data_IF_815931832617
#
_entry.id   IF_815931832617
#
_cell.length_a   1.000
_cell.length_b   1.000
_cell.length_c   1.000
_cell.angle_alpha   90.00
_cell.angle_beta   90.00
_cell.angle_gamma   90.00
#
_symmetry.space_group_name_H-M   'P 1'
#
loop_
_entity.id
_entity.type
_entity.pdbx_description
1 polymer ?
#
# COMPACT_ATOMS: atom_id res chain seq x y z
N UNK A 1 -2.86 -11.22 36.46
CA UNK A 1 -2.19 -10.52 34.82
C UNK A 1 -3.27 -9.92 33.99
N UNK A 2 -4.32 -9.24 33.77
CA UNK A 2 -4.98 -8.48 32.92
C UNK A 2 -4.33 -8.24 31.55
N UNK A 3 -4.96 -8.35 30.46
CA UNK A 3 -4.57 -8.39 29.05
C UNK A 3 -5.48 -7.34 28.86
N UNK A 4 -5.28 -6.11 28.05
CA UNK A 4 -5.85 -5.07 27.60
C UNK A 4 -6.72 -5.17 26.16
N UNK A 5 -7.78 -5.29 26.07
CA UNK A 5 -8.37 -6.03 24.75
C UNK A 5 -8.82 -4.53 24.39
N UNK A 6 -8.11 -4.55 22.71
CA UNK A 6 -8.55 -2.98 21.87
C UNK A 6 -9.25 -3.46 20.99
N UNK A 7 -10.33 -2.83 20.21
CA UNK A 7 -11.07 -2.63 18.91
C UNK A 7 -11.35 -1.45 18.48
N UNK A 8 -10.53 -0.46 19.20
CA UNK A 8 -10.30 0.99 18.53
C UNK A 8 -9.62 1.28 17.45
N UNK A 9 -10.04 1.52 16.98
CA UNK A 9 -8.23 1.70 15.54
C UNK A 9 -7.34 2.28 16.00
N UNK A 10 -8.40 3.93 16.78
CA UNK A 10 -7.83 5.18 17.22
C UNK A 10 -6.74 4.63 18.26
N UNK A 11 -7.09 4.04 19.11
CA UNK A 11 -6.22 3.21 20.71
C UNK A 11 -5.19 2.80 20.08
N UNK A 12 -5.41 1.79 19.06
CA UNK A 12 -4.79 0.78 18.48
C UNK A 12 -3.58 1.37 18.07
N UNK A 13 -3.57 2.30 17.63
CA UNK A 13 -2.11 3.39 16.48
C UNK A 13 -1.14 4.32 18.04
N UNK A 14 -1.74 3.74 19.18
CA UNK A 14 -0.48 4.05 20.24
C UNK A 14 0.10 2.67 20.41
N UNK A 15 -0.19 1.47 20.04
CA UNK A 15 0.35 0.84 20.56
C UNK A 15 1.26 -0.35 18.75
N UNK A 16 0.41 0.27 17.49
CA UNK A 16 0.84 -0.58 16.26
C UNK A 16 1.16 0.76 15.19
N UNK A 17 2.21 0.57 14.30
CA UNK A 17 2.69 1.63 13.52
C UNK A 17 1.32 2.20 13.03
N UNK A 18 0.95 3.41 13.24
CA UNK A 18 0.13 4.47 12.35
C UNK A 18 -0.83 3.92 11.57
N UNK A 19 0.48 3.54 10.50
CA UNK A 19 -0.55 2.67 9.23
C UNK A 19 -1.59 1.09 9.50
N UNK A 20 -0.98 0.61 10.30
CA UNK A 20 -1.30 -0.81 10.80
C UNK A 20 -2.33 -0.94 11.31
N UNK A 21 -2.49 0.50 12.54
CA UNK A 21 -3.93 0.52 13.49
C UNK A 21 -4.67 1.21 12.59
N UNK A 22 -5.01 1.93 11.59
CA UNK A 22 -5.90 2.78 10.90
C UNK A 22 -6.35 2.13 9.77
N UNK A 23 -5.37 0.77 9.18
CA UNK A 23 -5.53 0.49 7.65
C UNK A 23 -6.12 -0.82 7.81
N UNK A 24 -5.76 -1.86 9.08
CA UNK A 24 -6.36 -3.07 9.32
C UNK A 24 -6.95 -3.21 10.70
N UNK A 25 -7.29 -2.51 11.63
CA UNK A 25 -8.28 -2.61 12.57
C UNK A 25 -9.53 -2.27 11.65
N UNK A 26 -10.37 -3.13 11.80
CA UNK A 26 -11.98 -3.47 11.65
C UNK A 26 -12.45 -3.16 10.42
N UNK A 27 -11.02 -2.19 9.29
CA UNK A 27 -11.43 -2.70 7.68
C UNK A 27 -10.90 -3.91 7.01
N UNK A 28 -12.34 -4.02 6.06
CA UNK A 28 -11.64 -5.39 5.89
C UNK A 28 -11.06 -5.21 3.83
N UNK A 29 -10.08 -5.59 3.86
CA UNK A 29 -9.50 -5.91 2.69
C UNK A 29 -8.48 -7.09 2.16
N UNK A 30 -7.36 -6.67 1.49
CA UNK A 30 -6.13 -8.08 1.16
C UNK A 30 -5.06 -7.23 1.72
N UNK A 31 -4.75 -8.10 3.21
CA UNK A 31 -3.60 -7.56 3.46
C UNK A 31 -2.90 -9.23 3.93
N UNK A 32 -1.69 -9.29 4.09
CA UNK A 32 -0.82 -9.72 4.05
C UNK A 32 0.46 -9.52 5.43
N UNK A 33 0.85 -10.60 6.61
CA UNK A 33 1.92 -10.16 7.49
C UNK A 33 3.04 -10.76 7.37
N UNK A 34 3.89 -10.13 7.19
CA UNK A 34 5.75 -11.03 6.77
C UNK A 34 6.06 -11.08 7.94
N UNK A 35 6.27 -12.66 7.91
CA UNK A 35 6.93 -13.48 8.94
C UNK A 35 7.90 -13.60 9.23
N UNK A 36 8.47 -13.50 10.61
CA UNK A 36 10.11 -14.18 10.71
C UNK A 36 10.41 -15.49 10.13
N UNK A 37 8.96 -16.10 9.48
CA UNK A 37 9.67 -17.57 9.19
C UNK A 37 9.92 -17.04 7.52
N UNK A 38 9.69 -15.73 7.24
CA UNK A 38 10.07 -15.46 5.65
C UNK A 38 8.71 -15.64 4.77
N UNK A 39 7.48 -16.61 5.88
CA UNK A 39 6.09 -17.02 4.91
C UNK A 39 4.83 -15.07 4.90
N UNK A 40 3.77 -15.25 3.81
CA UNK A 40 3.45 -14.31 4.40
C UNK A 40 1.82 -15.22 5.00
N UNK A 41 1.28 -14.12 6.11
CA UNK A 41 -0.13 -14.69 6.13
C UNK A 41 -0.85 -13.75 5.88
N UNK A 42 -2.08 -13.98 5.61
CA UNK A 42 -3.02 -13.56 4.68
C UNK A 42 -3.47 -13.11 5.47
N UNK A 43 -4.33 -12.11 5.64
CA UNK A 43 -5.72 -11.64 6.62
C UNK A 43 -6.71 -10.64 5.85
N UNK A 44 -7.78 -10.75 6.01
CA UNK A 44 -8.91 -9.94 5.54
C UNK A 44 -8.77 -8.70 6.88
N UNK A 45 -8.67 -8.59 8.20
CA UNK A 45 -8.35 -7.90 8.91
C UNK A 45 -7.95 -8.11 10.08
N UNK A 46 -7.60 -6.86 10.87
CA UNK A 46 -7.04 -7.04 12.71
C UNK A 46 -8.76 -7.01 12.98
N UNK A 47 -8.83 -7.72 14.32
CA UNK A 47 -9.87 -7.76 14.86
C UNK A 47 -10.04 -6.86 16.24
N UNK A 48 -8.63 -7.49 16.31
CA UNK A 48 -8.28 -6.66 18.40
C UNK A 48 -6.74 -7.03 18.48
N UNK A 49 -6.39 -6.02 19.11
CA UNK A 49 -5.12 -6.01 19.68
C UNK A 49 -5.30 -5.91 21.06
N UNK A 50 -4.65 -7.28 21.70
CA UNK A 50 -4.38 -7.55 22.91
C UNK A 50 -2.79 -6.98 23.40
N UNK A 51 -2.71 -6.05 24.74
CA UNK A 51 -1.98 -5.53 25.32
C UNK A 51 -1.60 -6.40 26.46
N UNK A 52 -0.37 -7.00 26.52
CA UNK A 52 -0.24 -7.41 27.94
C UNK A 52 0.92 -6.02 28.92
N UNK A 53 0.79 -6.66 30.23
CA UNK A 53 1.45 -5.20 30.88
C UNK A 53 2.83 -5.60 30.61
N UNK A 54 3.47 -6.73 30.41
CA UNK A 54 4.94 -6.94 29.90
C UNK A 54 5.47 -6.67 28.40
N UNK A 55 4.53 -5.57 27.93
CA UNK A 55 4.71 -5.35 26.84
C UNK A 55 4.60 -6.35 25.76
N UNK A 56 3.84 -7.47 25.40
CA UNK A 56 3.55 -8.27 24.40
C UNK A 56 2.10 -8.05 24.12
N UNK A 57 2.60 -7.61 22.97
CA UNK A 57 1.37 -7.56 21.74
C UNK A 57 0.71 -8.69 20.97
N UNK A 58 -0.42 -9.15 21.16
CA UNK A 58 -1.04 -10.24 20.02
C UNK A 58 -1.96 -9.20 19.09
N UNK A 59 -2.23 -10.04 17.88
CA UNK A 59 -3.30 -9.82 17.11
C UNK A 59 -4.25 -10.48 16.59
N UNK A 60 -5.45 -10.34 17.26
CA UNK A 60 -6.48 -11.14 16.75
C UNK A 60 -7.09 -10.87 15.29
N UNK A 61 -7.13 -11.69 14.50
CA UNK A 61 -7.13 -11.55 12.92
C UNK A 61 -8.01 -12.30 12.34
N UNK A 62 -8.51 -11.51 11.64
CA UNK A 62 -9.29 -12.57 9.99
C UNK A 62 -8.59 -13.49 9.15
N UNK A 63 -8.77 -14.54 8.86
CA UNK A 63 -7.51 -15.09 8.04
C UNK A 63 -8.39 -15.05 6.67
N UNK A 64 -7.83 -14.79 5.37
CA UNK A 64 -8.22 -14.79 4.31
C UNK A 64 -7.59 -16.23 3.90
N UNK A 65 -8.13 -16.73 2.49
CA UNK A 65 -7.81 -17.75 1.68
C UNK A 65 -6.04 -18.21 1.76
N UNK A 66 -5.40 -19.08 2.13
CA UNK A 66 -3.78 -19.58 1.51
C UNK A 66 -4.11 -19.75 -0.32
N UNK A 67 -2.56 -19.53 -0.26
CA UNK A 67 -2.00 -19.23 -1.81
C UNK A 67 -1.96 -17.84 -2.25
N UNK A 68 -1.52 -17.92 -3.67
CA UNK A 68 -1.04 -16.53 -4.12
C UNK A 68 -2.20 -15.67 -4.45
N UNK A 69 -2.26 -14.45 -4.05
CA UNK A 69 -3.18 -13.51 -4.20
C UNK A 69 -3.64 -13.30 -6.23
N UNK A 70 -4.55 -13.01 -6.18
CA UNK A 70 -4.59 -12.57 -7.70
C UNK A 70 -3.89 -11.24 -7.57
N UNK A 71 -3.14 -11.04 -8.79
CA UNK A 71 -2.64 -9.50 -9.27
C UNK A 71 -1.46 -9.06 -8.46
N UNK A 72 -0.84 -10.01 -7.47
CA UNK A 72 0.24 -9.58 -6.54
C UNK A 72 1.76 -9.71 -8.01
N UNK A 73 2.85 -8.76 -7.37
CA UNK A 73 3.88 -8.33 -8.15
C UNK A 73 4.54 -10.16 -8.48
N UNK A 74 5.55 -10.44 -8.98
CA UNK A 74 5.83 -12.00 -9.14
C UNK A 74 7.29 -11.91 -8.28
N UNK A 75 7.93 -10.84 -7.97
CA UNK A 75 8.99 -10.83 -7.20
C UNK A 75 8.37 -11.39 -5.35
N UNK A 76 7.01 -11.61 -5.13
CA UNK A 76 6.40 -12.52 -4.17
C UNK A 76 6.13 -13.92 -4.54
N UNK A 77 6.45 -13.90 -5.59
CA UNK A 77 5.77 -15.66 -5.81
C UNK A 77 7.10 -16.44 -5.21
N UNK A 78 8.17 -16.61 -5.12
CA UNK A 78 8.96 -17.14 -3.68
C UNK A 78 8.58 -17.25 -2.54
N UNK A 79 7.86 -16.98 -1.70
CA UNK A 79 6.97 -16.62 -0.81
C UNK A 79 5.88 -17.70 -0.69
N UNK A 80 5.64 -18.17 0.61
CA UNK A 80 4.63 -19.27 0.88
C UNK A 80 3.61 -18.28 1.37
N UNK A 81 2.62 -18.71 1.31
CA UNK A 81 1.57 -17.69 1.70
C UNK A 81 0.69 -18.36 2.42
N UNK A 82 0.18 -18.65 3.79
CA UNK A 82 -0.79 -18.97 4.90
C UNK A 82 -1.82 -18.19 4.89
N UNK A 83 -2.80 -18.93 5.30
CA UNK A 83 -4.12 -18.61 5.26
C UNK A 83 -4.65 -19.60 6.07
N UNK A 84 -6.01 -19.56 5.66
CA UNK A 84 -7.54 -20.55 6.05
C UNK A 84 -6.71 -21.92 5.62
N UNK A 85 -6.45 -22.65 6.53
CA UNK A 85 -6.10 -23.75 6.73
C UNK A 85 -6.92 -25.12 6.40
N UNK A 86 -8.05 -24.70 6.60
CA UNK A 86 -9.52 -25.47 5.96
C UNK A 86 -10.82 -24.72 6.31
N UNK A 87 -11.94 -24.85 6.19
CA UNK A 87 -13.09 -24.34 5.54
C UNK A 87 -13.56 -24.32 7.20
N UNK A 88 -13.86 -22.97 7.68
CA UNK A 88 -14.60 -22.78 8.77
C UNK A 88 -13.22 -22.10 9.93
N UNK A 89 -11.82 -22.54 9.79
CA UNK A 89 -10.82 -21.63 10.73
C UNK A 89 -10.42 -20.73 9.83
N UNK A 90 -11.18 -19.57 10.28
CA UNK A 90 -11.07 -17.96 9.89
C UNK A 90 -10.64 -17.11 10.19
N UNK A 91 -10.18 -17.29 11.94
CA UNK A 91 -9.63 -16.33 12.69
C UNK A 91 -8.12 -17.25 13.39
N UNK A 92 -7.44 -16.37 13.68
CA UNK A 92 -6.42 -16.65 14.58
C UNK A 92 -5.86 -15.79 15.48
N UNK A 93 -4.79 -15.99 16.42
CA UNK A 93 -3.78 -14.73 17.11
C UNK A 93 -2.28 -14.80 16.71
N UNK A 94 -2.13 -13.97 16.34
CA UNK A 94 -0.65 -13.89 16.25
C UNK A 94 0.35 -12.77 17.19
N UNK A 95 1.40 -13.23 17.47
CA UNK A 95 2.18 -12.28 18.34
C UNK A 95 3.14 -11.21 17.27
N UNK A 96 3.03 -10.20 17.58
CA UNK A 96 3.67 -8.67 16.91
C UNK A 96 4.55 -9.24 16.62
N UNK A 97 5.53 -9.57 17.77
CA UNK A 97 6.84 -9.91 17.39
C UNK A 97 7.46 -10.68 16.44
N UNK A 98 6.36 -11.44 15.76
CA UNK A 98 6.66 -12.47 14.71
C UNK A 98 6.56 -11.91 13.55
N UNK A 99 6.02 -10.48 13.99
CA UNK A 99 5.87 -9.79 12.24
C UNK A 99 6.92 -8.98 11.65
N UNK A 100 7.43 -8.94 10.60
CA UNK A 100 8.79 -8.24 9.82
C UNK A 100 7.94 -7.34 9.61
N UNK A 101 6.71 -7.26 8.35
CA UNK A 101 6.09 -6.19 7.83
C UNK A 101 4.67 -6.30 7.64
N UNK A 102 3.69 -5.45 7.17
CA UNK A 102 2.81 -5.40 6.83
C UNK A 102 2.68 -5.09 5.81
N UNK A 103 1.41 -5.53 4.41
CA UNK A 103 1.27 -4.99 3.11
C UNK A 103 -0.16 -5.42 2.63
N UNK A 104 -0.19 -4.47 1.71
CA UNK A 104 -2.09 -4.02 1.72
C UNK A 104 -1.48 -4.54 -0.06
N UNK A 105 -2.49 -5.77 -0.31
CA UNK A 105 -2.16 -6.44 -2.02
C UNK A 105 -2.98 -5.40 -2.14
N UNK A 106 -2.53 -4.95 -3.50
CA UNK A 106 -3.34 -4.11 -4.18
C UNK A 106 -2.90 -4.42 -5.83
N UNK A 107 -3.57 -4.46 -6.82
CA UNK A 107 -3.36 -4.84 -8.31
C UNK A 107 -2.10 -4.17 -8.61
N UNK A 108 -1.43 -4.83 -9.17
CA UNK A 108 0.06 -3.76 -9.88
C UNK A 108 -0.20 -2.84 -10.12
N UNK A 109 0.40 -1.51 -10.19
CA UNK A 109 0.39 -0.64 -10.95
C UNK A 109 1.80 -1.01 -10.86
N UNK A 110 2.23 -0.56 -11.88
CA UNK A 110 4.03 -0.64 -12.19
C UNK A 110 4.23 1.05 -11.97
N UNK A 111 5.58 1.00 -10.68
CA UNK A 111 6.09 1.52 -10.23
C UNK A 111 7.09 1.90 -11.10
N UNK A 112 6.65 2.83 -11.99
CA UNK A 112 8.07 3.32 -13.00
C UNK A 112 9.14 3.67 -11.83
N UNK A 113 10.24 2.49 -11.97
CA UNK A 113 11.41 2.81 -10.96
C UNK A 113 12.21 4.24 -11.52
N UNK A 114 11.85 5.20 -10.94
CA UNK A 114 12.66 6.54 -11.45
C UNK A 114 14.10 6.54 -11.89
N UNK A 115 14.70 5.19 -11.40
CA UNK A 115 16.50 5.02 -12.01
C UNK A 115 15.95 4.64 -13.12
N UNK A 116 15.17 4.01 -14.16
CA UNK A 116 15.36 3.43 -15.26
C UNK A 116 14.74 4.25 -16.30
N UNK A 117 15.16 5.81 -16.21
CA UNK A 117 14.31 6.71 -17.06
C UNK A 117 16.01 7.65 -16.61
N UNK A 118 16.69 7.87 -15.88
CA UNK A 118 18.01 8.10 -15.96
C UNK A 118 18.99 7.12 -15.93
N UNK A 119 18.71 5.73 -16.28
CA UNK A 119 19.54 5.11 -17.09
C UNK A 119 19.85 4.89 -18.49
N UNK A 120 18.31 5.32 -18.86
CA UNK A 120 18.04 5.34 -20.56
C UNK A 120 19.06 6.83 -21.00
N UNK A 121 18.45 7.86 -20.04
CA UNK A 121 19.06 9.14 -20.29
C UNK A 121 20.90 9.23 -20.55
N UNK A 122 21.15 8.50 -19.39
CA UNK A 122 22.65 8.54 -19.17
C UNK A 122 23.82 7.52 -20.24
N UNK A 123 22.93 6.48 -20.74
CA UNK A 123 23.15 5.95 -22.12
C UNK A 123 23.27 6.58 -23.33
N UNK A 124 22.06 7.46 -23.69
CA UNK A 124 22.17 8.10 -24.70
C UNK A 124 23.14 9.35 -24.86
N UNK A 125 22.91 10.16 -23.48
CA UNK A 125 24.44 11.24 -23.17
C UNK A 125 25.96 10.75 -23.61
N UNK A 126 26.31 9.43 -22.98
CA UNK A 126 27.57 9.25 -23.69
C UNK A 126 27.82 8.34 -24.82
N UNK A 127 26.40 8.21 -25.25
CA UNK A 127 26.71 7.64 -26.51
C UNK A 127 26.73 8.91 -27.93
N UNK A 128 26.13 10.00 -27.17
CA UNK A 128 26.19 11.54 -28.01
C UNK A 128 27.88 12.21 -27.91
N UNK A 129 28.26 12.06 -26.46
CA UNK A 129 29.65 12.19 -26.38
C UNK A 129 30.26 11.51 -27.15
N UNK A 130 30.74 10.65 -26.96
CA UNK A 130 31.69 9.45 -28.10
C UNK A 130 31.42 9.99 -29.53
N UNK A 131 30.38 9.83 -30.09
CA UNK A 131 30.11 10.12 -31.39
C UNK A 131 30.72 12.07 -31.98
N UNK A 132 30.07 12.82 -30.95
CA UNK A 132 30.92 14.36 -30.85
C UNK A 132 32.52 14.32 -30.86
N UNK A 133 33.15 12.89 -29.88
CA UNK A 133 34.59 12.93 -29.49
C UNK A 133 35.22 11.97 -31.02
N UNK A 134 34.48 11.40 -31.57
CA UNK A 134 35.19 10.70 -32.60
C UNK A 134 34.77 11.70 -33.95
N UNK A 135 33.75 12.18 -33.93
CA UNK A 135 33.90 13.46 -35.13
C UNK A 135 35.15 14.90 -34.81
N UNK A 136 35.28 14.82 -33.72
CA UNK A 136 36.71 15.64 -33.72
C UNK A 136 37.86 15.16 -34.28
N UNK A 137 37.98 13.83 -33.36
CA UNK A 137 39.22 12.72 -33.90
C UNK A 137 39.34 12.74 -35.45
N UNK A 138 38.20 12.91 -36.50
CA UNK A 138 38.44 12.84 -37.86
C UNK A 138 38.72 14.01 -38.42
N UNK A 139 38.73 15.35 -37.49
CA UNK A 139 39.09 16.17 -38.08
C UNK A 139 38.34 17.22 -38.91
N UNK A 140 36.61 16.58 -38.81
CA UNK A 140 35.35 16.94 -38.97
C UNK A 140 35.33 18.76 -38.46
N UNK A 141 34.70 20.05 -38.94
CA UNK A 141 34.67 20.87 -38.52
C UNK A 141 33.09 20.74 -37.33
N UNK A 142 32.97 20.76 -36.34
CA UNK A 142 31.45 20.69 -35.78
C UNK A 142 30.86 22.10 -36.04
N UNK A 143 31.34 23.27 -36.19
CA UNK A 143 31.03 25.03 -36.68
C UNK A 143 29.85 25.13 -38.08
N UNK A 144 29.92 23.85 -38.54
CA UNK A 144 29.31 24.12 -39.80
C UNK A 144 27.37 23.86 -40.05
N UNK A 145 26.85 24.33 -38.74
CA UNK A 145 25.36 24.42 -38.74
C UNK A 145 25.04 24.87 -37.31
N UNK A 146 24.44 25.75 -36.75
CA UNK A 146 23.97 25.52 -35.66
C UNK A 146 22.88 24.93 -35.52
N UNK A 147 22.80 23.84 -33.92
CA UNK A 147 21.58 23.53 -33.75
C UNK A 147 20.39 24.14 -33.71
N UNK A 148 19.00 24.02 -35.02
CA UNK A 148 18.06 24.74 -34.91
C UNK A 148 17.49 24.71 -33.78
N UNK A 149 17.61 25.56 -32.87
CA UNK A 149 16.62 26.05 -31.52
C UNK A 149 15.48 25.91 -31.40
N UNK A 150 14.85 24.23 -31.85
CA UNK A 150 13.78 24.39 -31.40
C UNK A 150 13.14 24.98 -30.17
N UNK A 151 12.59 26.13 -30.74
CA UNK A 151 11.86 27.15 -30.14
C UNK A 151 10.65 25.92 -29.18
N UNK A 152 10.71 25.17 -28.32
CA UNK A 152 10.01 24.40 -27.23
C UNK A 152 9.70 25.65 -25.80
N UNK A 153 8.38 26.31 -26.33
CA UNK A 153 7.93 26.98 -25.66
C UNK A 153 8.36 26.73 -24.04
N UNK A 154 9.33 27.05 -23.09
CA UNK A 154 9.07 27.62 -22.10
C UNK A 154 7.42 27.63 -21.48
N UNK A 155 6.52 26.77 -21.75
CA UNK A 155 5.23 26.63 -20.93
C UNK A 155 5.39 27.03 -19.07
N UNK A 156 5.45 28.21 -18.93
CA UNK A 156 4.91 28.41 -17.57
C UNK A 156 4.16 27.15 -16.90
N UNK A 157 4.27 26.20 -15.92
CA UNK A 157 3.72 25.65 -14.89
C UNK A 157 2.19 26.25 -14.83
N UNK A 158 1.09 26.17 -15.96
CA UNK A 158 -0.29 26.73 -15.52
C UNK A 158 -0.54 25.84 -14.29
N UNK A 159 -0.87 26.14 -13.31
CA UNK A 159 -1.33 25.42 -12.46
C UNK A 159 -2.88 25.01 -12.69
N UNK A 160 -3.20 24.15 -13.86
CA UNK A 160 -4.60 23.93 -13.74
C UNK A 160 -5.14 22.94 -12.75
N UNK A 161 -5.70 23.48 -11.84
CA UNK A 161 -6.90 23.25 -10.77
C UNK A 161 -7.81 22.56 -11.81
N UNK A 162 -7.76 21.02 -11.27
CA UNK A 162 -8.32 20.10 -11.68
C UNK A 162 -9.62 20.37 -10.83
N UNK A 163 -10.95 20.76 -11.44
CA UNK A 163 -12.04 20.95 -10.61
C UNK A 163 -12.43 19.84 -9.95
N UNK A 164 -12.65 20.07 -8.46
CA UNK A 164 -13.06 19.06 -7.62
C UNK A 164 -14.51 18.60 -8.20
N UNK A 165 -14.50 17.78 -8.89
CA UNK A 165 -16.43 17.11 -9.06
C UNK A 165 -16.70 16.96 -7.63
N UNK A 166 -17.08 17.93 -7.13
CA UNK A 166 -18.56 17.66 -5.89
C UNK A 166 -19.44 16.26 -6.23
N UNK A 167 -18.77 15.47 -6.20
CA UNK A 167 -20.27 14.17 -6.06
C UNK A 167 -21.40 14.62 -4.73
N UNK A 168 -22.52 15.32 -5.06
CA UNK A 168 -23.10 15.16 -4.25
C UNK A 168 -23.86 14.10 -3.90
N UNK A 169 -23.21 13.99 -2.50
CA UNK A 169 -23.93 12.93 -1.48
C UNK A 169 -25.56 13.28 -1.09
N UNK A 170 -26.21 12.27 -1.49
CA UNK A 170 -27.60 12.54 -1.05
C UNK A 170 -28.03 12.75 0.47
N UNK A 171 -28.48 13.74 0.59
CA UNK A 171 -28.87 14.43 2.16
C UNK A 171 -29.48 13.23 2.97
N UNK A 172 -28.88 12.85 3.67
CA UNK A 172 -29.40 11.42 4.82
C UNK A 172 -30.30 12.60 5.41
N UNK A 173 -31.16 13.31 5.36
CA UNK A 173 -32.17 13.80 6.28
C UNK A 173 -32.93 12.72 6.52
N UNK A 174 -32.64 12.63 7.85
CA UNK A 174 -33.62 12.06 9.12
C UNK A 174 -34.44 10.75 9.17
N UNK A 175 -33.78 9.79 9.31
CA UNK A 175 -35.08 8.86 9.93
C UNK A 175 -34.52 8.80 11.81
N UNK A 176 -35.84 9.21 12.03
CA UNK A 176 -36.15 9.42 14.20
C UNK A 176 -36.26 8.03 14.28
N UNK A 177 -35.40 7.88 15.63
CA UNK A 177 -35.78 6.57 16.22
C UNK A 177 -37.16 5.89 16.65
N UNK A 178 -37.67 5.33 15.83
CA UNK A 178 -39.31 4.97 16.23
C UNK A 178 -38.55 3.73 17.78
N UNK A 179 -39.27 4.66 18.79
CA UNK A 179 -38.79 4.67 20.26
C UNK A 179 -40.33 3.20 20.87
N UNK A 180 -39.84 1.86 21.59
CA UNK A 180 -40.36 1.42 22.79
C UNK A 180 -41.78 1.68 22.38
N UNK A 181 -42.53 0.25 22.39
CA UNK A 181 -43.76 -0.13 23.08
C UNK A 181 -42.87 -1.33 24.42
N UNK A 182 -43.19 -0.85 25.98
CA UNK A 182 -43.68 -1.82 26.98
C UNK A 182 -44.79 -2.35 26.91
N UNK A 183 -44.81 -3.99 26.99
CA UNK A 183 -45.16 -4.79 28.14
C UNK A 183 -46.76 -4.98 28.11
N UNK A 184 -47.04 -6.49 28.30
CA UNK A 184 -47.56 -7.40 29.30
C UNK A 184 -49.22 -7.20 28.96
N UNK A 185 -50.21 -8.40 29.15
CA UNK A 185 -50.19 -9.77 29.57
C UNK A 185 -50.97 -10.64 29.28
N UNK A 186 -50.71 -12.18 29.25
CA UNK A 186 -51.40 -13.13 29.69
C UNK A 186 -50.62 -14.20 29.69
#
# INVERSE_FOLDING_TARGET
>A
MSWTRITDPEAAETLLPAWLGRRMVGLHGRFGLLLTTGDVLRIASITAVHHSPDGVILLDVLLDNAGLPDGIDLAWRPKQFLGTPVPGATAATVNLAQVVTAVEFMAAVPVSGRDEEEAQNADEVVTELARAAEAVAHGEDPMASPPERVAGALSAPTAAALPIELVDLPDLATAEPRGKRKKRPT
#
